data_IF_089274623283
#
_entry.id   IF_089274623283
#
_cell.length_a   1.000
_cell.length_b   1.000
_cell.length_c   1.000
_cell.angle_alpha   90.00
_cell.angle_beta   90.00
_cell.angle_gamma   90.00
#
_symmetry.space_group_name_H-M   'P 1'
#
loop_
_entity.id
_entity.type
_entity.pdbx_description
1 polymer ?
#
# COMPACT_ATOMS: atom_id res chain seq x y z
N UNK A 1 -13.49 -14.65 4.37
CA UNK A 1 -15.01 -14.16 4.21
C UNK A 1 -14.78 -13.22 5.44
N UNK A 2 -14.27 -13.36 6.79
CA UNK A 2 -14.06 -12.48 8.06
C UNK A 2 -13.92 -11.20 8.03
N UNK A 3 -13.04 -11.04 7.50
CA UNK A 3 -12.32 -9.84 6.69
C UNK A 3 -13.36 -8.42 6.42
N UNK A 4 -14.05 -9.30 4.75
CA UNK A 4 -14.98 -8.77 4.27
C UNK A 4 -16.22 -8.24 5.52
N UNK A 5 -16.46 -8.84 6.15
CA UNK A 5 -18.30 -9.21 7.44
C UNK A 5 -17.26 -8.24 7.87
N UNK A 6 -16.19 -8.26 9.11
CA UNK A 6 -15.83 -6.72 9.51
C UNK A 6 -15.94 -5.75 8.90
N UNK A 7 -15.25 -5.77 7.51
CA UNK A 7 -15.31 -4.24 7.23
C UNK A 7 -16.66 -3.71 6.37
N UNK A 8 -18.18 -4.31 6.74
CA UNK A 8 -18.91 -4.44 6.07
C UNK A 8 -19.12 -4.44 4.84
N UNK A 9 -18.40 -4.89 3.86
CA UNK A 9 -18.32 -4.78 2.28
C UNK A 9 -19.53 -5.97 2.08
N UNK A 10 -20.24 -5.92 0.95
CA UNK A 10 -21.08 -6.90 0.92
C UNK A 10 -20.45 -7.37 -0.81
N UNK A 11 -20.29 -8.74 -0.57
CA UNK A 11 -19.74 -8.97 -2.08
C UNK A 11 -21.01 -10.18 -2.35
N UNK A 12 -21.52 -9.15 -3.71
CA UNK A 12 -22.83 -9.94 -4.50
C UNK A 12 -23.25 -11.42 -5.36
N UNK A 13 -21.71 -10.82 -5.83
CA UNK A 13 -21.07 -12.09 -6.78
C UNK A 13 -19.44 -12.64 -6.87
N UNK A 14 -19.17 -13.85 -7.33
CA UNK A 14 -17.97 -14.59 -7.33
C UNK A 14 -18.06 -15.55 -8.43
N UNK A 15 -17.11 -16.04 -8.79
CA UNK A 15 -16.48 -16.78 -9.75
C UNK A 15 -15.06 -17.74 -9.23
N UNK A 16 -15.75 -18.61 -8.94
CA UNK A 16 -14.32 -19.82 -9.22
C UNK A 16 -13.28 -20.44 -10.70
N UNK A 17 -12.48 -20.80 -10.45
CA UNK A 17 -11.79 -21.28 -11.64
C UNK A 17 -10.79 -21.95 -10.88
N UNK A 18 -10.23 -22.72 -9.65
CA UNK A 18 -9.68 -23.40 -8.88
C UNK A 18 -9.43 -25.11 -9.96
N UNK A 19 -10.14 -25.22 -10.33
CA UNK A 19 -10.20 -26.65 -11.86
C UNK A 19 -9.42 -26.18 -12.88
N UNK A 20 -8.86 -25.26 -13.28
CA UNK A 20 -7.96 -25.18 -14.75
C UNK A 20 -6.51 -25.78 -14.01
N UNK A 21 -5.89 -26.82 -15.24
CA UNK A 21 -4.74 -27.53 -15.11
C UNK A 21 -4.59 -27.31 -16.80
N UNK A 22 -3.39 -27.37 -17.05
CA UNK A 22 -2.67 -27.22 -18.14
C UNK A 22 -1.56 -28.68 -17.94
N UNK A 23 -2.19 -29.51 -18.69
CA UNK A 23 -1.71 -30.78 -19.16
C UNK A 23 -0.70 -31.22 -20.44
N UNK A 24 0.56 -31.32 -20.79
CA UNK A 24 1.43 -31.77 -21.04
C UNK A 24 1.52 -33.18 -21.60
N UNK A 25 1.79 -33.09 -22.96
CA UNK A 25 2.27 -34.31 -23.94
C UNK A 25 3.59 -35.58 -22.47
N UNK A 26 4.32 -35.12 -22.11
CA UNK A 26 5.00 -35.56 -21.47
C UNK A 26 4.57 -36.01 -19.97
N UNK A 27 3.02 -35.80 -19.90
CA UNK A 27 2.69 -36.19 -18.72
C UNK A 27 2.64 -35.17 -17.54
N UNK A 28 3.14 -34.42 -17.63
CA UNK A 28 3.26 -32.93 -16.71
C UNK A 28 2.35 -32.42 -16.87
N UNK A 29 1.91 -31.59 -15.07
CA UNK A 29 0.40 -31.27 -15.02
C UNK A 29 1.12 -29.53 -14.77
N UNK A 30 0.20 -28.49 -14.70
CA UNK A 30 0.49 -27.45 -14.00
C UNK A 30 -0.82 -27.44 -13.12
N UNK A 31 -1.09 -27.25 -12.28
CA UNK A 31 -2.51 -26.80 -11.44
C UNK A 31 -2.91 -24.96 -11.37
N UNK A 32 -3.52 -24.77 -11.73
CA UNK A 32 -3.57 -23.26 -11.46
C UNK A 32 -3.74 -23.21 -9.90
N UNK A 33 -2.58 -21.67 -9.43
CA UNK A 33 -2.28 -21.30 -8.18
C UNK A 33 -3.74 -20.85 -7.39
N UNK A 34 -4.00 -21.26 -6.16
CA UNK A 34 -5.31 -20.44 -5.34
C UNK A 34 -5.00 -19.33 -5.50
N UNK A 35 -5.68 -18.49 -6.41
CA UNK A 35 -6.01 -17.17 -6.18
C UNK A 35 -7.17 -16.37 -5.56
N UNK A 36 -7.13 -15.07 -5.59
CA UNK A 36 -8.30 -14.48 -5.07
C UNK A 36 -7.98 -12.94 -5.61
N UNK A 37 -9.13 -12.76 -6.27
CA UNK A 37 -9.32 -11.23 -7.16
C UNK A 37 -10.27 -10.59 -6.56
N UNK A 38 -10.37 -9.51 -6.21
CA UNK A 38 -11.11 -8.63 -5.53
C UNK A 38 -10.94 -7.47 -6.17
N UNK A 39 -12.64 -7.13 -7.08
CA UNK A 39 -12.76 -5.88 -7.72
C UNK A 39 -13.81 -5.43 -6.60
N UNK A 40 -13.28 -3.90 -6.38
CA UNK A 40 -14.03 -3.10 -5.67
C UNK A 40 -14.91 -1.80 -6.63
N UNK A 41 -16.07 -1.69 -5.78
CA UNK A 41 -16.92 -0.53 -6.77
C UNK A 41 -17.26 0.24 -5.36
N UNK A 42 -16.97 1.76 -6.30
CA UNK A 42 -17.48 2.83 -5.24
C UNK A 42 -17.89 4.28 -5.66
N UNK A 43 -18.77 4.52 -5.01
CA UNK A 43 -18.46 6.48 -5.70
C UNK A 43 -17.93 7.33 -5.11
N UNK A 44 -17.89 8.25 -6.05
CA UNK A 44 -16.83 9.17 -5.90
C UNK A 44 -17.55 10.74 -6.28
N UNK A 45 -18.01 11.57 -4.97
CA UNK A 45 -18.85 12.80 -4.93
C UNK A 45 -18.13 13.31 -5.80
N UNK A 46 -17.22 13.75 -5.74
CA UNK A 46 -16.27 14.67 -6.81
C UNK A 46 -14.98 14.11 -7.04
N UNK A 47 -14.92 14.02 -8.39
CA UNK A 47 -14.07 13.96 -9.59
C UNK A 47 -12.68 14.57 -9.11
N UNK A 48 -12.62 15.69 -8.99
CA UNK A 48 -11.89 16.92 -8.83
C UNK A 48 -10.73 16.70 -7.71
N UNK A 49 -11.45 15.48 -6.38
CA UNK A 49 -10.75 15.84 -5.08
C UNK A 49 -9.76 14.20 -5.56
N UNK A 50 -9.30 13.89 -6.58
CA UNK A 50 -8.41 12.67 -6.70
C UNK A 50 -7.03 12.85 -6.27
N UNK A 51 -6.66 12.16 -5.56
CA UNK A 51 -4.91 12.14 -5.71
C UNK A 51 -4.74 11.75 -6.73
N UNK A 52 -3.10 12.41 -7.01
CA UNK A 52 -1.96 11.64 -8.14
C UNK A 52 -1.15 10.86 -7.69
N UNK A 53 -0.53 10.02 -8.51
CA UNK A 53 0.37 9.18 -7.61
C UNK A 53 2.12 9.86 -8.05
N UNK A 54 1.67 10.60 -8.43
CA UNK A 54 3.42 11.78 -8.67
C UNK A 54 3.64 12.70 -7.75
N UNK A 55 4.69 12.59 -7.26
CA UNK A 55 4.88 13.21 -6.02
C UNK A 55 5.51 14.58 -6.48
N UNK A 56 4.95 15.60 -5.73
CA UNK A 56 5.22 16.84 -5.91
C UNK A 56 6.95 17.33 -5.72
N UNK A 57 7.73 17.76 -6.42
CA UNK A 57 8.92 18.25 -6.13
C UNK A 57 9.09 19.67 -4.85
N UNK A 58 7.87 20.04 -4.74
CA UNK A 58 7.74 21.16 -3.48
C UNK A 58 8.57 21.03 -2.58
N UNK A 59 9.58 21.30 -2.09
CA UNK A 59 10.36 20.84 -0.77
C UNK A 59 9.92 21.31 0.56
N UNK A 60 8.89 21.86 0.99
CA UNK A 60 8.17 22.23 1.54
C UNK A 60 7.04 20.85 1.67
N UNK A 61 7.18 20.19 1.41
CA UNK A 61 6.28 19.05 1.66
C UNK A 61 7.06 18.08 2.22
N UNK A 62 6.78 16.96 3.06
CA UNK A 62 7.21 15.29 3.71
C UNK A 62 6.24 14.53 3.17
N UNK A 63 6.86 13.34 3.26
CA UNK A 63 6.28 12.06 2.86
C UNK A 63 5.98 11.22 4.30
N UNK A 64 5.06 10.82 4.47
CA UNK A 64 4.30 9.74 5.34
C UNK A 64 4.29 8.68 4.73
N UNK A 65 4.56 7.65 5.68
CA UNK A 65 3.87 6.41 5.57
C UNK A 65 3.14 5.95 6.81
N UNK A 66 1.92 5.22 5.61
CA UNK A 66 0.67 4.61 7.23
C UNK A 66 0.41 3.69 6.73
N UNK A 67 0.60 2.53 8.30
CA UNK A 67 0.49 1.35 7.98
C UNK A 67 -1.19 1.21 8.31
N UNK A 68 -1.50 0.65 7.14
CA UNK A 68 -3.36 0.12 7.49
C UNK A 68 -3.44 -1.42 8.22
N UNK A 69 -2.37 -2.00 7.95
CA UNK A 69 -2.08 -3.41 8.49
C UNK A 69 -2.24 -4.15 9.99
N UNK A 70 -1.53 -2.89 10.96
CA UNK A 70 -0.54 -3.25 12.00
C UNK A 70 0.40 -4.45 12.45
N UNK A 71 0.50 -4.99 11.06
CA UNK A 71 0.98 -6.34 10.92
C UNK A 71 2.83 -6.00 10.81
N UNK A 72 3.38 -7.31 10.98
CA UNK A 72 4.68 -6.92 10.58
C UNK A 72 5.03 -7.16 8.91
N UNK A 73 6.72 -6.72 8.95
CA UNK A 73 6.91 -6.54 8.06
C UNK A 73 7.62 -7.61 6.92
N UNK A 74 6.14 -8.83 6.49
CA UNK A 74 6.39 -9.87 6.36
C UNK A 74 6.78 -10.08 4.73
N UNK A 75 7.99 -11.14 3.96
CA UNK A 75 8.09 -11.16 2.55
C UNK A 75 7.41 -12.30 1.81
N UNK A 76 6.90 -12.90 2.78
CA UNK A 76 6.55 -14.38 2.19
C UNK A 76 5.49 -14.15 0.73
N UNK A 77 5.29 -14.35 -0.61
CA UNK A 77 4.51 -14.28 -1.71
C UNK A 77 5.03 -12.74 -2.04
N UNK A 78 6.12 -11.69 -1.63
CA UNK A 78 6.12 -11.09 -2.39
C UNK A 78 7.00 -10.94 -3.62
N UNK A 79 6.96 -9.76 -4.50
CA UNK A 79 7.98 -9.85 -5.81
C UNK A 79 8.97 -9.94 -5.33
N UNK A 80 9.48 -9.76 -4.48
CA UNK A 80 10.85 -9.64 -4.21
C UNK A 80 10.93 -11.63 -3.86
N UNK A 81 10.55 -12.15 -3.13
CA UNK A 81 10.58 -13.44 -2.89
C UNK A 81 10.33 -14.18 -4.21
N UNK A 82 9.55 -14.38 -5.31
CA UNK A 82 9.04 -14.32 -6.33
C UNK A 82 10.80 -13.97 -7.02
N UNK A 83 10.98 -13.04 -7.43
CA UNK A 83 12.37 -12.82 -8.27
C UNK A 83 13.49 -13.68 -7.81
N UNK A 84 13.75 -13.80 -6.33
CA UNK A 84 15.11 -14.83 -5.55
C UNK A 84 14.52 -15.93 -5.10
N UNK A 85 13.10 -16.82 -6.68
CA UNK A 85 13.01 -17.98 -6.60
C UNK A 85 12.43 -18.55 -5.04
N UNK A 86 11.77 -17.64 -4.18
CA UNK A 86 11.25 -17.83 -2.88
C UNK A 86 10.11 -17.53 -2.87
N UNK A 87 9.26 -18.58 -1.56
CA UNK A 87 8.16 -18.55 -1.59
C UNK A 87 7.89 -17.10 -0.47
N UNK A 88 8.39 -17.78 0.64
CA UNK A 88 8.93 -17.41 2.32
C UNK A 88 7.89 -18.13 3.55
N UNK A 89 7.93 -17.50 4.06
CA UNK A 89 6.66 -18.42 5.61
C UNK A 89 5.60 -17.50 5.52
N UNK A 90 5.88 -16.24 6.30
CA UNK A 90 4.58 -15.22 6.21
C UNK A 90 4.62 -14.58 5.18
N UNK A 91 3.33 -14.40 4.40
CA UNK A 91 2.66 -13.49 3.78
C UNK A 91 2.37 -12.17 4.86
N UNK A 92 2.46 -10.72 4.58
CA UNK A 92 1.42 -9.64 5.25
C UNK A 92 -0.14 -9.75 5.39
N UNK A 93 -0.99 -9.06 6.70
CA UNK A 93 -1.51 -9.85 7.33
C UNK A 93 -1.92 -8.58 7.70
N UNK A 94 -3.63 -8.21 7.39
CA UNK A 94 -4.16 -7.41 8.30
C UNK A 94 -4.54 -8.04 9.54
N UNK A 95 -4.59 -7.07 10.97
CA UNK A 95 -3.92 -7.24 12.32
C UNK A 95 -5.57 -6.74 13.13
N UNK A 96 -6.10 -5.89 12.19
CA UNK A 96 -7.06 -5.28 13.08
C UNK A 96 -8.06 -5.04 11.63
N UNK A 97 -9.19 -5.29 11.35
CA UNK A 97 -9.97 -4.79 10.49
C UNK A 97 -10.50 -3.49 10.26
N UNK A 98 -11.13 -3.12 11.87
CA UNK A 98 -11.82 -2.00 12.43
C UNK A 98 -10.44 -0.76 12.36
N UNK A 99 -9.33 -0.92 12.79
CA UNK A 99 -7.87 0.02 12.35
C UNK A 99 -7.92 0.32 10.87
N UNK A 100 -8.18 -0.69 10.17
CA UNK A 100 -7.55 -1.23 8.73
C UNK A 100 -9.08 0.35 8.21
N UNK A 101 -10.12 -0.17 8.35
CA UNK A 101 -11.14 0.88 8.34
C UNK A 101 -11.25 2.11 8.30
N UNK A 102 -10.37 2.24 9.58
CA UNK A 102 -10.29 3.58 10.28
C UNK A 102 -9.29 4.45 9.21
N UNK A 103 -8.08 3.71 8.64
CA UNK A 103 -7.15 4.18 8.48
C UNK A 103 -7.67 4.74 6.82
N UNK A 104 -8.41 3.75 6.18
CA UNK A 104 -9.18 4.10 4.72
C UNK A 104 -9.77 5.69 5.20
N UNK A 105 -10.88 5.73 6.28
CA UNK A 105 -11.97 6.51 6.49
C UNK A 105 -11.08 7.62 6.73
N UNK A 106 -10.06 8.15 7.35
CA UNK A 106 -9.30 8.84 7.97
C UNK A 106 -8.78 9.55 6.24
N UNK A 107 -8.03 8.57 5.23
CA UNK A 107 -7.28 9.01 4.27
C UNK A 107 -8.03 9.42 3.31
N UNK A 108 -9.72 9.02 3.36
CA UNK A 108 -10.82 9.67 2.08
C UNK A 108 -10.84 11.04 2.78
N UNK A 109 -11.05 11.61 4.47
CA UNK A 109 -11.17 12.42 4.93
C UNK A 109 -10.16 13.52 4.96
N UNK A 110 -8.64 13.27 4.64
CA UNK A 110 -7.87 13.95 4.26
C UNK A 110 -7.96 14.32 2.61
N UNK A 111 -8.33 13.67 1.75
CA UNK A 111 -8.20 13.49 0.36
C UNK A 111 -9.57 14.79 0.35
N UNK A 112 -10.60 14.95 1.11
CA UNK A 112 -11.59 15.53 0.61
C UNK A 112 -11.16 17.11 1.28
N UNK A 113 -10.62 17.13 2.46
CA UNK A 113 -9.77 18.64 2.69
C UNK A 113 -8.73 18.67 2.21
N UNK A 114 -8.64 18.21 0.79
CA UNK A 114 -7.16 18.46 0.18
C UNK A 114 -5.95 18.57 1.06
N UNK A 115 -5.91 17.96 1.61
CA UNK A 115 -4.63 17.87 2.57
C UNK A 115 -3.17 17.05 2.19
N UNK A 116 -3.78 16.11 1.19
CA UNK A 116 -2.74 15.09 0.68
C UNK A 116 -2.57 15.97 -0.88
N UNK A 117 -1.04 16.24 -1.13
CA UNK A 117 -0.38 16.35 -2.37
C UNK A 117 -0.26 15.47 -3.28
N UNK A 118 0.14 14.28 -2.77
CA UNK A 118 -0.07 13.51 -3.79
C UNK A 118 0.10 12.04 -2.62
N UNK A 119 -0.06 11.17 -3.35
CA UNK A 119 -0.25 9.44 -2.79
C UNK A 119 -0.37 8.42 -3.95
N UNK A 120 0.38 7.59 -3.14
CA UNK A 120 -0.13 5.69 -3.82
C UNK A 120 0.28 4.47 -2.56
N UNK A 121 -0.68 3.47 -2.98
CA UNK A 121 -0.77 2.23 -2.29
C UNK A 121 0.60 1.29 -2.09
N UNK A 122 1.03 1.41 -0.65
CA UNK A 122 2.14 0.13 -1.02
C UNK A 122 1.61 -1.00 -1.74
N UNK A 123 2.35 -1.75 -2.93
CA UNK A 123 1.86 -2.86 -3.50
C UNK A 123 2.61 -3.43 -3.88
N UNK A 124 2.61 -4.37 -5.20
CA UNK A 124 3.50 -5.44 -5.48
C UNK A 124 5.04 -4.45 -5.85
N UNK A 125 5.76 -5.33 -4.96
CA UNK A 125 7.37 -4.72 -4.78
C UNK A 125 7.92 -3.62 -3.81
N UNK A 126 6.03 -3.68 -3.15
CA UNK A 126 6.58 -2.70 -1.55
C UNK A 126 7.17 -1.36 -1.71
N UNK A 127 7.38 -0.87 -0.29
CA UNK A 127 7.51 0.41 -0.23
C UNK A 127 8.59 0.90 -1.13
N UNK A 128 9.65 0.42 -1.27
CA UNK A 128 10.92 0.81 -2.50
C UNK A 128 10.06 1.26 -3.62
N UNK A 129 9.34 0.07 -4.03
CA UNK A 129 8.70 -0.06 -5.80
C UNK A 129 7.94 1.62 -5.62
N UNK A 130 6.74 1.26 -4.99
CA UNK A 130 5.92 2.79 -4.65
C UNK A 130 6.92 4.44 -4.62
N UNK A 131 7.77 4.65 -3.77
CA UNK A 131 8.48 5.66 -3.94
C UNK A 131 8.92 5.81 -5.22
N UNK A 132 10.13 4.72 -6.36
CA UNK A 132 10.15 4.87 -7.73
C UNK A 132 9.04 5.31 -8.63
N UNK A 133 8.10 4.59 -8.26
CA UNK A 133 7.16 4.69 -8.87
C UNK A 133 6.28 6.32 -8.88
N UNK A 134 6.25 6.83 -7.71
CA UNK A 134 5.89 8.19 -7.11
C UNK A 134 7.07 9.60 -7.90
N UNK A 135 7.80 9.02 -8.22
CA UNK A 135 8.96 9.49 -9.19
C UNK A 135 9.29 9.65 -10.22
N UNK A 136 8.78 8.32 -10.95
CA UNK A 136 8.87 7.92 -12.40
C UNK A 136 8.08 9.15 -13.53
N UNK A 137 7.13 10.11 -13.44
CA UNK A 137 6.94 11.18 -14.06
C UNK A 137 7.74 12.04 -14.26
N UNK A 138 8.48 12.32 -13.02
CA UNK A 138 9.33 13.57 -12.23
C UNK A 138 10.57 13.49 -13.30
N UNK A 139 11.12 14.27 -14.40
CA UNK A 139 12.13 14.58 -14.78
C UNK A 139 13.18 14.98 -14.28
N UNK A 140 12.92 15.78 -12.83
CA UNK A 140 13.66 16.96 -12.46
C UNK A 140 13.52 16.41 -10.85
N UNK A 141 14.47 16.27 -10.36
CA UNK A 141 14.48 15.98 -8.34
C UNK A 141 14.58 14.67 -8.06
N UNK A 142 14.44 14.61 -6.88
CA UNK A 142 13.79 13.04 -6.67
C UNK A 142 13.40 12.69 -4.94
N UNK A 143 13.66 11.63 -4.48
CA UNK A 143 13.20 11.87 -3.10
C UNK A 143 14.31 12.07 -2.34
N UNK A 144 14.70 12.33 -0.63
CA UNK A 144 15.40 12.23 0.17
C UNK A 144 14.68 11.16 0.98
N UNK A 145 15.25 10.11 1.49
CA UNK A 145 14.16 8.97 2.50
C UNK A 145 14.94 8.18 3.36
N UNK A 146 14.11 8.48 5.20
CA UNK A 146 15.58 8.02 5.54
C UNK A 146 14.42 7.00 6.19
N UNK A 147 14.77 5.48 6.81
CA UNK A 147 13.71 4.51 7.13
C UNK A 147 14.10 4.31 8.72
N UNK A 148 14.86 5.12 9.16
CA UNK A 148 15.78 5.29 10.17
C UNK A 148 14.74 4.91 11.55
N UNK A 149 13.05 5.73 11.21
CA UNK A 149 12.50 5.35 11.93
C UNK A 149 11.70 3.87 12.28
N UNK A 150 11.28 3.05 11.69
CA UNK A 150 11.48 2.03 11.04
C UNK A 150 11.75 1.28 12.81
N UNK A 151 12.49 1.59 13.26
CA UNK A 151 13.44 0.95 14.40
C UNK A 151 13.10 -0.66 14.69
N UNK A 152 14.41 -1.38 15.07
CA UNK A 152 14.17 -2.94 14.92
C UNK A 152 13.01 -3.82 14.06
N UNK A 153 13.24 -2.77 12.96
CA UNK A 153 13.08 -4.42 11.90
C UNK A 153 14.38 -3.63 10.93
N UNK A 154 14.23 -5.37 9.78
CA UNK A 154 14.89 -5.45 8.89
C UNK A 154 14.59 -4.44 7.95
N UNK A 155 15.54 -3.88 7.79
CA UNK A 155 15.43 -2.61 6.48
C UNK A 155 14.44 -3.15 4.92
N UNK A 156 15.37 -4.23 4.92
CA UNK A 156 14.62 -5.11 3.42
C UNK A 156 13.41 -5.83 3.71
N UNK A 157 12.49 -6.16 4.57
CA UNK A 157 11.74 -6.36 5.28
C UNK A 157 10.75 -5.18 5.05
N UNK A 158 11.28 -3.58 5.55
CA UNK A 158 10.43 -2.30 5.24
C UNK A 158 10.31 -2.13 3.93
N UNK A 159 11.47 -1.98 3.07
CA UNK A 159 11.81 -1.99 1.85
C UNK A 159 10.35 -2.36 0.87
N UNK A 160 10.49 -3.34 1.07
CA UNK A 160 10.48 -5.40 -0.06
C UNK A 160 8.51 -5.81 0.58
N UNK A 161 8.20 -5.09 1.18
CA UNK A 161 7.59 -5.94 2.39
C UNK A 161 5.86 -5.41 1.30
N UNK A 162 4.81 -5.96 0.91
CA UNK A 162 4.09 -5.78 0.21
C UNK A 162 2.77 -5.44 1.79
N UNK A 163 2.97 -4.61 2.51
CA UNK A 163 2.12 -4.46 3.37
C UNK A 163 0.86 -3.83 3.30
N UNK A 164 -0.09 -3.89 3.48
CA UNK A 164 -1.69 -2.92 3.08
C UNK A 164 -0.84 -1.76 3.75
N UNK A 165 -0.55 -0.22 3.44
CA UNK A 165 -0.11 0.78 3.47
C UNK A 165 -0.29 1.85 2.22
N UNK A 166 -0.40 3.43 2.74
CA UNK A 166 -0.52 4.07 1.95
C UNK A 166 0.86 5.01 1.85
N UNK A 167 1.42 5.39 0.77
CA UNK A 167 2.82 6.83 1.00
C UNK A 167 2.00 7.70 0.55
N UNK A 168 1.67 8.90 1.09
CA UNK A 168 0.98 10.07 1.04
C UNK A 168 2.13 11.20 0.97
N UNK A 169 1.93 12.33 0.27
CA UNK A 169 2.81 13.47 0.74
C UNK A 169 1.84 14.84 1.02
N UNK A 170 2.44 15.42 2.12
CA UNK A 170 1.35 16.55 2.66
C UNK A 170 2.35 17.69 2.42
N UNK A 171 1.69 19.14 2.31
CA UNK A 171 1.92 20.45 2.99
C UNK A 171 1.59 20.72 3.58
N UNK A 172 0.99 20.52 5.06
CA UNK A 172 0.35 20.91 6.23
C UNK A 172 0.13 20.05 7.46
N UNK A 173 0.75 20.47 8.42
CA UNK A 173 0.63 19.78 9.74
C UNK A 173 -0.25 19.21 10.10
N UNK A 174 -1.59 20.08 9.77
CA UNK A 174 -2.70 19.50 10.03
C UNK A 174 -3.13 18.19 9.63
N UNK A 175 -2.92 17.39 8.67
CA UNK A 175 -2.93 15.86 8.15
C UNK A 175 -2.32 15.41 9.23
N UNK A 176 -0.77 15.52 9.70
CA UNK A 176 -0.39 15.08 11.20
C UNK A 176 -1.64 14.95 11.99
N UNK A 177 -2.20 15.61 12.66
CA UNK A 177 -2.74 16.13 13.97
C UNK A 177 -4.19 15.16 13.70
N UNK A 178 -4.75 15.47 12.59
CA UNK A 178 -6.10 14.14 11.83
C UNK A 178 -5.77 12.88 12.14
N UNK A 179 -4.28 12.67 11.19
CA UNK A 179 -3.94 11.11 11.90
C UNK A 179 -3.93 10.61 12.94
N UNK A 180 -3.39 11.46 13.58
CA UNK A 180 -2.78 11.16 15.47
C UNK A 180 -4.15 11.34 16.40
N UNK A 181 -4.82 12.37 15.96
CA UNK A 181 -6.32 12.59 16.52
C UNK A 181 -7.44 11.19 16.27
N UNK A 182 -7.05 10.82 15.38
CA UNK A 182 -7.68 9.18 14.47
C UNK A 182 -7.54 7.93 15.21
N UNK A 183 -5.90 8.29 16.35
CA UNK A 183 -4.73 6.85 16.28
C UNK A 183 -4.41 6.29 14.94
N UNK A 184 -4.22 6.57 14.19
CA UNK A 184 -3.32 6.49 12.80
C UNK A 184 -2.09 6.42 12.90
N UNK A 185 -1.53 5.01 13.03
CA UNK A 185 0.08 5.08 13.44
C UNK A 185 0.38 5.76 11.91
N UNK A 186 1.83 6.48 11.93
CA UNK A 186 2.34 6.94 10.44
C UNK A 186 4.06 7.14 10.83
N UNK A 187 4.62 7.12 9.71
CA UNK A 187 6.13 7.36 10.25
C UNK A 187 6.18 8.23 8.88
N UNK A 188 7.16 9.67 9.56
CA UNK A 188 7.96 10.56 8.49
C UNK A 188 8.75 9.98 8.04
N UNK A 189 8.63 9.67 6.05
CA UNK A 189 10.15 8.96 5.68
C UNK A 189 10.88 9.96 4.88
N UNK A 190 10.37 10.68 4.68
CA UNK A 190 11.71 11.74 3.65
C UNK A 190 10.71 13.07 3.26
N UNK A 191 11.16 13.41 2.22
CA UNK A 191 11.24 14.58 1.61
C UNK A 191 11.23 14.79 0.39
N UNK A 192 10.31 15.96 -0.53
CA UNK A 192 11.43 15.94 -2.08
C UNK A 192 12.56 16.37 -2.15
N UNK A 193 13.47 16.37 -3.14
CA UNK A 193 15.26 17.05 -3.05
C UNK A 193 15.03 17.62 -4.69
N UNK A 194 15.52 18.56 -4.58
CA UNK A 194 15.84 19.37 -6.02
C UNK A 194 17.59 18.36 -6.54
N UNK A 195 17.82 18.49 -7.95
CA UNK A 195 18.90 17.77 -8.39
C UNK A 195 20.18 18.64 -7.70
#
# INVERSE_FOLDING_TARGET
SDFCIELGINVPTGKDSLSMTQKYPNGQKVLSPGTVIVTAVGEVSNIRKTVKPVASTDNATELLYVDFSKGAFELGGSSLAQVLDKIGNNAPDVKDAAYFKNCFNTIQKLIEEGLIVAGHDVSAGGLITTLLEMTFANCEGGLNIDLSAFNNNDLISVAFSEQPAVVIQINDAKAKEILANNNIDFVVIGKPQDK
#
